data_IF_718172491386
#
_entry.id   IF_718172491386
#
_cell.length_a   1.000
_cell.length_b   1.000
_cell.length_c   1.000
_cell.angle_alpha   90.00
_cell.angle_beta   90.00
_cell.angle_gamma   90.00
#
_symmetry.space_group_name_H-M   'P 1'
#
loop_
_entity.id
_entity.type
_entity.pdbx_description
1 polymer ?
#
# COMPACT_ATOMS: atom_id res chain seq x y z
N UNK A 1 10.58 -11.08 41.32
CA UNK A 1 11.01 -11.14 39.47
C UNK A 1 10.33 -10.47 38.87
N UNK A 2 10.59 -9.65 38.07
CA UNK A 2 9.92 -9.26 37.09
C UNK A 2 9.61 -10.25 35.80
N UNK A 3 8.77 -10.32 35.17
CA UNK A 3 8.20 -11.08 34.02
C UNK A 3 9.33 -10.44 33.26
N UNK A 4 9.84 -11.26 32.20
CA UNK A 4 10.56 -10.51 30.76
C UNK A 4 9.78 -11.16 29.70
N UNK A 5 9.50 -9.81 29.00
CA UNK A 5 7.99 -9.94 28.05
C UNK A 5 9.13 -10.07 26.61
N UNK A 6 8.95 -10.77 25.74
CA UNK A 6 9.42 -10.64 24.21
C UNK A 6 8.38 -10.50 23.32
N UNK A 7 8.64 -9.92 22.41
CA UNK A 7 8.24 -9.79 21.38
C UNK A 7 8.95 -10.49 20.42
N UNK A 8 8.14 -11.18 19.57
CA UNK A 8 8.91 -11.89 18.18
C UNK A 8 8.12 -11.51 16.84
N UNK A 9 9.07 -11.56 15.87
CA UNK A 9 8.88 -10.95 14.47
C UNK A 9 7.98 -12.00 13.88
N UNK A 10 7.03 -11.80 13.30
CA UNK A 10 6.33 -12.75 12.52
C UNK A 10 6.43 -12.88 11.08
N UNK A 11 6.01 -13.82 10.72
CA UNK A 11 5.91 -14.44 9.09
C UNK A 11 4.41 -13.36 8.84
N UNK A 12 3.56 -13.30 9.30
CA UNK A 12 2.13 -11.90 9.01
C UNK A 12 2.47 -10.42 9.19
N UNK A 13 3.88 -10.13 9.54
CA UNK A 13 4.34 -9.07 9.62
C UNK A 13 4.22 -8.09 8.47
N UNK A 14 3.81 -7.15 8.31
CA UNK A 14 3.92 -5.72 7.36
C UNK A 14 5.34 -5.76 6.12
N UNK A 15 6.71 -6.27 7.40
CA UNK A 15 7.62 -6.52 6.30
C UNK A 15 7.77 -7.93 5.40
N UNK A 16 7.36 -9.29 6.22
CA UNK A 16 7.57 -10.71 5.70
C UNK A 16 6.34 -10.22 3.89
N UNK A 17 5.54 -9.49 4.77
CA UNK A 17 3.95 -9.41 3.42
C UNK A 17 4.86 -8.47 2.30
N UNK A 18 5.48 -7.26 2.05
CA UNK A 18 6.09 -6.75 1.71
C UNK A 18 6.89 -7.65 0.37
N UNK A 19 7.90 -7.93 1.72
CA UNK A 19 8.84 -9.59 1.03
C UNK A 19 8.52 -10.02 -0.28
N UNK A 20 7.26 -10.94 -0.10
CA UNK A 20 6.61 -11.47 -0.46
C UNK A 20 5.88 -11.24 -1.64
N UNK A 21 5.30 -9.60 -1.93
CA UNK A 21 4.69 -9.04 -2.58
C UNK A 21 5.62 -8.32 -4.09
N UNK A 22 7.06 -8.23 -3.70
CA UNK A 22 7.83 -7.85 -4.25
C UNK A 22 8.48 -8.86 -5.03
N UNK A 23 8.83 -10.38 -4.52
CA UNK A 23 8.91 -11.68 -5.34
C UNK A 23 8.13 -11.81 -6.39
N UNK A 24 6.80 -11.97 -5.77
CA UNK A 24 5.46 -12.06 -6.86
C UNK A 24 5.47 -10.94 -7.90
N UNK A 25 5.61 -9.58 -7.69
CA UNK A 25 5.47 -8.74 -9.21
C UNK A 25 6.58 -8.47 -9.54
N UNK A 26 7.66 -9.12 -9.11
CA UNK A 26 9.21 -9.41 -9.75
C UNK A 26 9.28 -10.70 -10.66
N UNK A 27 8.40 -11.52 -10.08
CA UNK A 27 7.79 -12.82 -10.96
C UNK A 27 7.13 -12.65 -12.40
N UNK A 28 6.20 -12.08 -12.12
CA UNK A 28 4.92 -11.39 -12.98
C UNK A 28 5.74 -10.23 -14.17
N UNK A 29 6.76 -9.38 -13.61
CA UNK A 29 7.07 -8.60 -14.48
C UNK A 29 8.17 -9.34 -15.63
N UNK A 30 8.65 -10.27 -14.87
CA UNK A 30 9.87 -11.04 -15.74
C UNK A 30 9.40 -11.87 -16.55
N UNK A 31 8.20 -12.70 -16.39
CA UNK A 31 7.36 -13.50 -16.87
C UNK A 31 6.48 -12.61 -17.92
N UNK A 32 6.13 -11.41 -17.99
CA UNK A 32 5.57 -10.87 -18.67
C UNK A 32 6.83 -10.43 -19.63
N UNK A 33 7.82 -9.72 -19.38
CA UNK A 33 8.84 -9.78 -20.35
C UNK A 33 9.62 -10.67 -21.08
N UNK A 34 10.15 -11.59 -21.05
CA UNK A 34 10.28 -13.01 -21.53
C UNK A 34 8.87 -13.38 -22.65
N UNK A 35 7.51 -13.24 -22.01
CA UNK A 35 6.56 -13.28 -23.45
C UNK A 35 6.51 -12.48 -24.41
N UNK A 36 6.95 -11.03 -23.91
CA UNK A 36 7.01 -9.98 -25.47
C UNK A 36 8.30 -10.24 -25.90
N UNK A 37 9.02 -10.64 -25.47
CA UNK A 37 10.61 -10.91 -26.17
C UNK A 37 10.58 -12.01 -26.92
N UNK A 38 9.74 -13.00 -26.73
CA UNK A 38 9.59 -14.35 -27.50
C UNK A 38 11.19 -15.41 -26.89
N UNK A 39 10.93 -15.09 -26.23
CA UNK A 39 12.64 -15.98 -25.18
C UNK A 39 13.80 -15.48 -26.28
N UNK A 40 13.51 -14.65 -26.58
CA UNK A 40 15.60 -14.60 -27.11
C UNK A 40 16.57 -14.45 -25.96
N UNK A 41 17.65 -15.03 -26.64
CA UNK A 41 18.78 -15.15 -25.64
C UNK A 41 19.25 -13.77 -24.48
N UNK A 42 19.05 -12.62 -25.25
CA UNK A 42 19.11 -11.34 -24.89
C UNK A 42 17.92 -11.45 -23.24
N UNK A 43 17.15 -11.61 -23.41
CA UNK A 43 16.09 -11.36 -22.31
C UNK A 43 16.41 -12.68 -21.42
N UNK A 44 16.46 -13.59 -21.56
CA UNK A 44 17.11 -14.68 -20.71
C UNK A 44 18.59 -14.22 -20.18
N UNK A 45 18.98 -13.51 -20.65
CA UNK A 45 20.50 -13.30 -19.78
C UNK A 45 20.17 -12.15 -19.33
N UNK A 46 19.45 -11.54 -19.29
CA UNK A 46 18.81 -9.67 -18.60
C UNK A 46 18.02 -10.43 -17.44
N UNK A 47 16.85 -11.47 -17.62
CA UNK A 47 15.85 -11.67 -16.44
C UNK A 47 16.83 -12.35 -15.76
N UNK A 48 17.91 -13.35 -15.85
CA UNK A 48 18.83 -14.30 -14.84
C UNK A 48 19.54 -12.72 -13.94
N UNK A 49 19.92 -11.52 -14.22
CA UNK A 49 20.59 -10.67 -13.85
C UNK A 49 19.60 -10.13 -12.75
N UNK A 50 18.64 -9.76 -13.65
CA UNK A 50 17.58 -8.96 -12.28
C UNK A 50 17.03 -10.00 -11.35
N UNK A 51 16.96 -11.08 -11.46
CA UNK A 51 16.80 -11.88 -10.30
C UNK A 51 18.00 -12.17 -9.23
N UNK A 52 19.10 -12.26 -10.14
CA UNK A 52 20.57 -12.08 -9.21
C UNK A 52 20.34 -10.64 -7.82
N UNK A 53 20.21 -9.67 -8.81
CA UNK A 53 20.10 -8.15 -7.80
C UNK A 53 18.84 -8.18 -6.84
N UNK A 54 17.87 -8.95 -7.63
CA UNK A 54 16.83 -8.86 -6.58
C UNK A 54 16.87 -9.59 -5.38
N UNK A 55 17.84 -10.88 -5.47
CA UNK A 55 17.90 -11.85 -4.66
C UNK A 55 19.12 -11.34 -3.57
N UNK A 56 19.93 -10.58 -3.88
CA UNK A 56 21.16 -9.59 -3.31
C UNK A 56 20.15 -8.76 -2.43
N UNK A 57 19.53 -7.94 -2.62
CA UNK A 57 18.80 -6.76 -2.00
C UNK A 57 18.16 -7.58 -1.14
N UNK A 58 17.15 -8.84 -1.49
CA UNK A 58 16.37 -9.46 -0.13
C UNK A 58 16.90 -10.24 0.71
N UNK A 59 18.28 -10.45 0.47
CA UNK A 59 19.32 -11.48 1.49
C UNK A 59 19.95 -10.52 2.18
N UNK A 60 20.06 -9.16 2.03
CA UNK A 60 20.90 -8.10 2.80
C UNK A 60 20.20 -7.35 3.62
N UNK A 61 19.12 -6.67 3.12
CA UNK A 61 18.01 -6.13 3.28
C UNK A 61 16.58 -6.40 3.76
N UNK A 62 16.04 -7.06 3.23
CA UNK A 62 14.26 -7.81 3.29
C UNK A 62 14.65 -9.01 4.38
N UNK A 63 15.60 -9.96 3.68
CA UNK A 63 15.07 -11.04 4.61
C UNK A 63 15.90 -10.95 6.18
N UNK A 64 16.48 -10.70 6.52
CA UNK A 64 16.95 -10.10 8.07
C UNK A 64 15.73 -9.53 9.13
N UNK A 65 15.26 -8.39 8.41
CA UNK A 65 13.35 -7.80 9.02
C UNK A 65 12.29 -8.84 9.11
N UNK A 66 12.22 -9.86 7.57
CA UNK A 66 11.43 -10.59 7.98
C UNK A 66 11.08 -11.72 8.44
N UNK A 67 11.97 -12.68 8.91
CA UNK A 67 12.46 -13.92 9.39
C UNK A 67 11.63 -14.12 10.83
N UNK A 68 10.76 -14.54 10.48
CA UNK A 68 9.59 -15.02 11.53
C UNK A 68 10.65 -15.63 13.27
N UNK A 69 9.73 -15.57 14.32
CA UNK A 69 10.40 -16.34 15.64
C UNK A 69 11.63 -15.71 16.25
N UNK A 70 12.09 -14.43 15.78
CA UNK A 70 13.23 -13.71 16.07
C UNK A 70 12.89 -13.02 17.23
N UNK A 71 13.15 -12.81 18.54
CA UNK A 71 13.80 -11.93 19.32
C UNK A 71 13.64 -10.79 18.84
N UNK A 72 12.37 -9.75 18.04
CA UNK A 72 13.00 -8.43 17.73
C UNK A 72 12.56 -7.00 18.98
N UNK A 73 12.19 -7.20 20.37
CA UNK A 73 12.20 -6.39 20.80
C UNK A 73 11.78 -6.79 22.89
N UNK A 74 12.41 -6.90 23.70
CA UNK A 74 12.09 -7.10 24.22
C UNK A 74 11.72 -6.02 25.78
N UNK A 75 11.14 -6.10 26.53
CA UNK A 75 10.60 -5.67 28.07
C UNK A 75 11.03 -6.00 28.99
N UNK A 76 11.95 -5.60 29.81
CA UNK A 76 12.60 -5.80 30.94
C UNK A 76 12.13 -5.08 32.38
N UNK A 77 11.95 -5.62 33.40
CA UNK A 77 11.43 -5.16 34.85
C UNK A 77 12.12 -3.34 34.66
N UNK A 78 13.51 -3.81 34.72
CA UNK A 78 14.64 -2.39 34.46
C UNK A 78 14.63 -1.96 33.14
N UNK A 79 14.60 -2.24 32.01
CA UNK A 79 15.22 -1.72 31.00
C UNK A 79 14.30 -2.31 29.80
N UNK A 80 14.35 -1.69 28.30
CA UNK A 80 14.32 -2.14 26.78
C UNK A 80 14.85 -2.40 26.23
N UNK A 81 14.97 -3.29 25.41
CA UNK A 81 16.42 -4.06 24.67
C UNK A 81 15.68 -4.18 23.21
N UNK A 82 16.73 -3.92 22.09
CA UNK A 82 16.19 -4.23 20.47
C UNK A 82 17.62 -4.46 20.00
N UNK A 83 18.07 -5.16 19.09
CA UNK A 83 19.09 -5.01 18.35
C UNK A 83 18.68 -4.08 17.11
N UNK A 84 17.44 -3.50 16.97
CA UNK A 84 16.81 -2.70 15.51
C UNK A 84 16.57 -1.15 15.99
N UNK A 85 17.24 -1.40 17.17
CA UNK A 85 17.41 0.35 17.32
C UNK A 85 18.55 1.07 16.85
N UNK A 86 17.92 1.88 16.07
CA UNK A 86 18.74 3.06 15.12
C UNK A 86 20.15 3.61 15.31
N UNK A 87 20.22 3.80 16.77
CA UNK A 87 21.68 3.95 17.46
C UNK A 87 22.43 2.86 17.67
N UNK A 88 23.46 3.38 18.37
CA UNK A 88 24.75 1.97 18.73
C UNK A 88 24.56 1.94 19.95
N UNK A 89 23.75 1.90 20.67
CA UNK A 89 22.89 1.46 22.38
C UNK A 89 21.93 0.42 21.74
N UNK A 90 21.59 -0.31 22.52
CA UNK A 90 20.74 -1.23 21.91
C UNK A 90 19.80 -2.06 23.71
N UNK A 91 20.03 -1.20 24.36
CA UNK A 91 19.47 -1.17 25.68
C UNK A 91 19.30 0.30 26.52
N UNK A 92 18.09 0.31 27.08
CA UNK A 92 17.64 1.72 27.88
C UNK A 92 16.71 1.58 28.86
N UNK A 93 17.25 1.96 29.75
CA UNK A 93 16.89 1.78 31.11
C UNK A 93 15.69 2.56 31.13
N UNK A 94 14.57 2.49 32.04
CA UNK A 94 13.06 2.80 31.89
C UNK A 94 13.39 4.36 32.97
N UNK A 95 14.15 4.63 33.86
CA UNK A 95 14.95 6.51 34.11
C UNK A 95 15.29 7.02 33.31
N UNK A 96 15.93 6.42 32.29
CA UNK A 96 16.20 7.16 31.45
C UNK A 96 15.48 8.07 30.05
N UNK A 97 14.19 7.21 30.17
CA UNK A 97 12.94 7.59 29.13
C UNK A 97 12.31 8.61 30.29
N UNK A 98 12.19 10.16 28.76
CA UNK A 98 11.23 10.75 29.25
C UNK A 98 9.93 10.63 28.92
N UNK A 99 9.96 10.37 27.67
CA UNK A 99 8.66 9.76 26.66
C UNK A 99 9.41 8.66 25.83
N UNK A 100 7.88 8.33 24.66
CA UNK A 100 7.65 7.37 24.47
C UNK A 100 6.38 7.73 23.31
N UNK A 101 7.14 7.84 21.86
CA UNK A 101 6.11 8.51 20.97
C UNK A 101 6.00 7.53 19.89
N UNK A 102 4.71 7.53 19.22
CA UNK A 102 4.76 6.50 17.94
C UNK A 102 4.89 7.71 16.56
N UNK A 103 5.77 7.67 15.69
CA UNK A 103 5.62 8.10 14.61
C UNK A 103 5.75 7.56 13.25
N UNK A 104 5.13 8.37 12.69
CA UNK A 104 5.46 7.35 10.98
C UNK A 104 6.15 7.81 10.20
N UNK A 105 7.42 6.86 9.64
CA UNK A 105 8.26 7.36 8.71
C UNK A 105 8.16 6.42 7.78
N UNK A 106 7.63 7.42 6.59
CA UNK A 106 7.33 6.81 5.59
C UNK A 106 6.49 5.68 5.53
N UNK A 107 5.12 6.49 5.84
CA UNK A 107 4.15 5.20 6.75
C UNK A 107 4.55 3.84 7.72
N UNK A 108 5.72 3.66 7.73
CA UNK A 108 5.98 2.78 8.80
C UNK A 108 5.51 3.00 10.10
N UNK A 109 5.55 2.48 11.23
CA UNK A 109 5.24 2.94 12.17
C UNK A 109 6.96 2.92 13.23
N UNK A 110 7.25 3.80 13.96
CA UNK A 110 8.51 3.81 14.48
C UNK A 110 8.08 4.04 16.05
N UNK A 111 8.48 3.15 16.87
CA UNK A 111 8.47 3.95 18.35
C UNK A 111 9.59 4.62 18.34
N UNK A 112 9.57 6.27 18.86
CA UNK A 112 10.70 6.87 19.40
C UNK A 112 10.98 7.26 20.96
N UNK A 113 11.87 7.01 21.25
CA UNK A 113 11.98 7.36 22.84
C UNK A 113 12.54 8.96 23.10
N UNK A 114 12.09 9.14 23.91
CA UNK A 114 13.02 10.72 24.56
C UNK A 114 13.75 10.30 25.43
N UNK A 115 14.62 10.42 25.71
CA UNK A 115 15.71 10.27 26.44
C UNK A 115 16.16 11.92 27.35
N UNK A 116 16.79 11.16 28.59
CA UNK A 116 17.30 12.99 29.59
C UNK A 116 18.47 12.96 28.48
N UNK A 117 18.71 14.80 28.57
CA UNK A 117 19.47 15.15 27.87
C UNK A 117 20.97 14.66 28.24
N UNK A 118 21.27 14.08 29.08
CA UNK A 118 22.68 13.88 30.09
C UNK A 118 23.25 12.72 28.97
N UNK A 119 24.81 12.79 28.69
CA UNK A 119 25.82 11.87 28.28
C UNK A 119 25.97 11.68 27.13
N UNK A 120 24.81 11.38 26.00
CA UNK A 120 24.96 10.38 24.74
C UNK A 120 25.16 11.72 23.34
N UNK A 121 26.52 11.60 23.84
CA UNK A 121 27.35 12.33 21.93
C UNK A 121 27.22 11.50 21.04
N UNK A 122 27.03 12.27 19.98
CA UNK A 122 26.22 11.65 18.60
C UNK A 122 28.09 10.39 17.98
N UNK A 123 27.99 9.57 17.94
CA UNK A 123 29.02 8.73 16.91
C UNK A 123 29.36 9.19 15.72
N UNK A 124 30.48 8.25 15.17
CA UNK A 124 30.80 8.40 13.66
C UNK A 124 29.67 8.16 13.04
N UNK A 125 29.08 6.81 12.76
CA UNK A 125 28.02 5.95 12.30
C UNK A 125 27.04 7.23 12.05
N UNK A 126 25.90 7.53 13.82
CA UNK A 126 25.09 7.99 13.69
C UNK A 126 24.94 9.32 12.76
N UNK A 127 26.29 10.09 13.01
CA UNK A 127 26.58 11.14 12.18
C UNK A 127 25.95 11.25 10.69
N UNK A 128 26.45 10.12 10.15
CA UNK A 128 26.68 9.68 8.87
C UNK A 128 25.00 9.42 8.06
N UNK A 129 24.54 8.83 9.06
CA UNK A 129 23.16 8.52 8.95
C UNK A 129 21.99 9.52 9.43
N UNK A 130 22.67 11.09 9.94
CA UNK A 130 21.40 11.62 10.41
C UNK A 130 20.58 11.29 11.61
N UNK A 131 21.33 10.17 12.54
CA UNK A 131 20.08 9.50 13.48
C UNK A 131 21.09 10.33 15.20
N UNK A 132 19.83 10.89 15.65
CA UNK A 132 20.11 11.19 16.88
C UNK A 132 20.42 10.63 18.29
N UNK A 133 20.91 10.48 19.00
CA UNK A 133 21.12 9.38 19.36
C UNK A 133 20.50 9.56 21.36
N UNK A 134 20.00 10.90 21.48
CA UNK A 134 18.90 11.20 22.41
C UNK A 134 17.39 10.58 21.84
N UNK A 135 17.20 10.30 20.94
CA UNK A 135 15.51 10.43 20.24
C UNK A 135 15.96 8.86 19.10
N UNK A 136 16.39 7.83 19.83
CA UNK A 136 16.34 6.38 19.08
C UNK A 136 15.16 5.76 18.97
N UNK A 137 14.73 5.03 17.90
CA UNK A 137 13.68 5.14 17.37
C UNK A 137 14.09 3.34 16.71
N UNK A 138 12.61 2.84 16.95
CA UNK A 138 12.31 1.16 16.28
C UNK A 138 11.16 0.76 15.68
N UNK A 139 11.73 0.53 14.25
CA UNK A 139 10.31 0.21 13.20
C UNK A 139 9.90 -0.94 13.94
N UNK A 140 8.81 -0.73 13.78
CA UNK A 140 7.11 -2.00 14.27
C UNK A 140 7.33 -3.03 13.22
N UNK A 141 7.54 -2.62 12.09
CA UNK A 141 7.41 -3.41 10.96
C UNK A 141 7.19 -4.67 11.10
N UNK A 142 7.98 -5.29 12.13
CA UNK A 142 8.58 -6.68 12.45
C UNK A 142 8.01 -7.23 12.88
N UNK A 143 6.65 -6.67 14.02
CA UNK A 143 5.47 -7.05 14.72
C UNK A 143 4.45 -7.01 14.08
N UNK A 144 3.55 -7.86 14.22
CA UNK A 144 2.53 -7.96 14.07
C UNK A 144 1.39 -6.86 14.09
N UNK A 145 0.27 -6.03 13.44
CA UNK A 145 -0.11 -4.86 14.08
C UNK A 145 -0.77 -4.76 15.45
N UNK A 146 -1.28 -6.01 16.01
CA UNK A 146 -1.74 -6.37 17.36
C UNK A 146 -0.88 -6.48 18.36
N UNK A 147 0.47 -6.93 17.81
CA UNK A 147 1.74 -7.36 18.33
C UNK A 147 2.47 -5.39 18.57
N UNK A 148 1.86 -4.79 17.42
CA UNK A 148 2.56 -3.41 17.68
C UNK A 148 1.59 -2.42 18.68
N UNK A 149 0.64 -2.69 18.53
CA UNK A 149 -0.40 -2.29 19.47
C UNK A 149 0.10 -2.69 21.03
N UNK A 150 0.01 -3.50 21.34
CA UNK A 150 0.23 -4.43 22.92
C UNK A 150 1.55 -3.73 23.10
N UNK A 151 2.37 -4.09 22.26
CA UNK A 151 3.70 -3.32 22.64
C UNK A 151 4.06 -2.35 22.81
N UNK A 152 3.37 -0.73 22.48
CA UNK A 152 3.23 0.36 22.70
C UNK A 152 2.41 0.97 23.69
N UNK A 153 1.17 -0.05 24.06
CA UNK A 153 0.41 0.23 25.23
C UNK A 153 1.32 -0.12 26.44
N UNK A 154 1.59 -1.32 26.41
CA UNK A 154 2.70 -2.04 27.68
C UNK A 154 4.05 -0.83 27.92
N UNK A 155 4.49 -0.46 26.98
CA UNK A 155 5.34 0.54 27.05
C UNK A 155 4.90 1.90 28.10
N UNK A 156 3.70 2.39 26.94
CA UNK A 156 3.70 3.47 27.72
C UNK A 156 3.00 3.03 29.17
N UNK A 157 2.16 1.68 29.73
CA UNK A 157 1.58 1.55 30.63
C UNK A 157 3.03 1.77 31.57
N UNK A 158 4.02 0.98 31.51
CA UNK A 158 5.41 0.81 32.13
C UNK A 158 6.22 2.30 32.49
N UNK A 159 6.10 2.93 31.71
CA UNK A 159 6.22 4.30 31.90
C UNK A 159 5.57 5.21 32.67
N UNK A 160 4.14 5.06 32.75
CA UNK A 160 3.28 5.79 33.53
C UNK A 160 3.58 5.16 34.84
N UNK A 161 3.66 3.83 35.51
CA UNK A 161 4.18 2.85 36.59
C UNK A 161 5.30 3.95 36.94
N UNK A 162 6.05 3.86 36.44
CA UNK A 162 7.90 4.73 36.68
C UNK A 162 7.69 6.02 37.07
N UNK A 163 6.88 6.77 36.21
CA UNK A 163 6.75 7.88 36.38
C UNK A 163 5.52 8.57 37.87
N UNK A 164 4.62 7.74 37.48
CA UNK A 164 3.82 7.85 39.03
C UNK A 164 4.27 7.36 40.37
N UNK A 165 5.66 6.51 40.25
CA UNK A 165 6.56 6.09 41.49
C UNK A 165 7.38 7.49 41.47
N UNK A 166 7.85 8.43 40.95
CA UNK A 166 8.44 9.43 40.65
C UNK A 166 7.08 10.63 41.16
N UNK A 167 5.97 10.60 41.28
CA UNK A 167 5.60 11.86 41.49
C UNK A 167 4.25 12.72 40.52
N UNK A 168 4.87 12.20 39.36
CA UNK A 168 4.61 13.25 38.73
C UNK A 168 3.51 12.60 37.37
N UNK A 169 2.82 13.55 37.30
CA UNK A 169 1.38 13.41 36.07
C UNK A 169 1.31 12.82 35.36
N UNK A 170 0.55 11.87 35.08
CA UNK A 170 0.61 11.26 33.47
C UNK A 170 0.01 11.81 32.48
N UNK A 171 0.20 11.84 31.48
CA UNK A 171 -0.67 12.18 30.39
C UNK A 171 -1.85 10.94 29.87
N UNK A 172 -2.93 11.20 29.63
CA UNK A 172 -3.69 10.26 28.96
C UNK A 172 -3.25 9.53 27.86
N UNK A 173 -3.18 8.06 28.05
CA UNK A 173 -2.61 7.93 26.86
C UNK A 173 -3.59 7.07 26.01
N UNK A 174 -3.58 8.14 24.97
CA UNK A 174 -4.56 7.74 23.48
C UNK A 174 -2.89 6.65 22.46
N UNK A 175 -3.59 5.41 22.36
CA UNK A 175 -2.73 4.85 21.26
C UNK A 175 -3.01 4.59 19.47
N UNK A 176 -2.21 5.74 18.84
CA UNK A 176 -2.41 5.79 17.70
C UNK A 176 -2.50 4.69 16.66
N UNK A 177 -1.44 3.83 16.83
CA UNK A 177 -1.97 2.81 16.24
C UNK A 177 -3.50 2.13 16.39
N UNK A 178 -3.53 1.49 17.47
CA UNK A 178 -5.30 1.28 18.02
C UNK A 178 -6.46 2.56 17.45
N UNK A 179 -6.12 3.53 17.31
CA UNK A 179 -6.89 4.64 16.73
C UNK A 179 -7.27 3.95 15.19
N UNK A 180 -5.71 3.85 14.66
CA UNK A 180 -5.56 3.88 12.99
C UNK A 180 -6.43 2.27 13.03
N UNK A 181 -6.46 1.39 13.21
CA UNK A 181 -6.75 -0.05 13.24
C UNK A 181 -8.53 -0.05 13.76
N UNK A 182 -8.44 0.63 13.94
CA UNK A 182 -10.03 0.70 14.72
C UNK A 182 -11.00 1.88 13.80
N UNK A 183 -10.13 2.66 13.08
CA UNK A 183 -10.53 3.77 12.06
C UNK A 183 -10.86 2.58 10.61
N UNK A 184 -9.67 2.08 10.56
CA UNK A 184 -9.73 1.15 9.25
C UNK A 184 -11.00 -0.08 9.17
N UNK A 185 -11.24 -0.87 10.67
CA UNK A 185 -12.15 -1.48 10.95
C UNK A 185 -13.44 -1.01 10.93
N UNK A 186 -14.41 0.33 11.36
CA UNK A 186 -15.12 0.60 10.70
C UNK A 186 -15.35 1.14 9.67
N UNK A 187 -14.44 1.60 9.02
CA UNK A 187 -14.21 1.53 6.98
C UNK A 187 -14.82 0.74 6.48
N UNK A 188 -14.32 -0.82 6.94
CA UNK A 188 -14.39 -2.16 6.76
C UNK A 188 -16.04 -2.50 6.80
N UNK A 189 -16.73 -1.99 7.89
CA UNK A 189 -18.16 -2.76 8.44
C UNK A 189 -18.88 -1.73 7.67
N UNK A 190 -18.83 -0.56 7.20
CA UNK A 190 -19.63 0.45 6.32
C UNK A 190 -20.02 -0.24 5.52
N UNK A 191 -18.99 -0.94 4.54
CA UNK A 191 -19.95 -1.82 3.45
C UNK A 191 -18.88 -2.97 3.50
N UNK A 192 -18.85 -4.52 4.46
CA UNK A 192 -18.08 -5.44 4.39
C UNK A 192 -18.22 -5.82 2.99
N UNK A 193 -18.97 -6.17 1.75
CA UNK A 193 -18.15 -6.45 0.51
C UNK A 193 -18.45 -5.65 -0.53
N UNK A 194 -17.65 -5.71 -1.01
CA UNK A 194 -17.40 -4.33 -1.93
C UNK A 194 -17.79 -5.20 -3.17
N UNK A 195 -19.05 -5.39 -3.59
CA UNK A 195 -19.50 -6.16 -4.60
C UNK A 195 -19.85 -5.82 -6.32
N UNK A 196 -20.03 -4.12 -5.73
CA UNK A 196 -19.50 -3.52 -6.86
C UNK A 196 -18.28 -3.45 -7.43
N UNK A 197 -17.12 -3.16 -7.15
CA UNK A 197 -15.92 -3.32 -7.69
C UNK A 197 -15.48 -4.25 -7.98
N UNK A 198 -15.73 -5.61 -7.42
CA UNK A 198 -15.57 -6.93 -8.11
C UNK A 198 -16.66 -7.34 -9.28
N UNK A 199 -17.68 -6.83 -9.31
CA UNK A 199 -18.71 -7.01 -10.54
C UNK A 199 -17.75 -6.35 -11.42
N UNK A 200 -17.61 -4.79 -11.22
CA UNK A 200 -16.85 -4.44 -12.36
C UNK A 200 -15.49 -4.52 -13.25
N UNK A 201 -15.49 -5.30 -11.88
CA UNK A 201 -13.46 -5.98 -12.29
C UNK A 201 -13.89 -7.33 -13.14
N UNK A 202 -14.67 -8.07 -12.94
CA UNK A 202 -15.27 -8.96 -13.40
C UNK A 202 -16.23 -8.95 -15.19
N UNK A 203 -16.90 -7.49 -15.06
CA UNK A 203 -17.08 -6.97 -16.54
C UNK A 203 -15.71 -6.95 -17.30
N UNK A 204 -14.82 -5.92 -16.67
CA UNK A 204 -13.36 -5.61 -18.13
C UNK A 204 -12.91 -6.96 -17.95
N UNK A 205 -12.98 -8.23 -17.39
CA UNK A 205 -12.27 -8.99 -17.61
C UNK A 205 -12.96 -9.77 -18.73
N UNK A 206 -14.32 -10.09 -18.63
CA UNK A 206 -15.05 -10.81 -19.15
C UNK A 206 -15.31 -9.90 -20.89
N UNK A 207 -15.12 -8.60 -20.83
CA UNK A 207 -15.31 -7.80 -21.92
C UNK A 207 -14.33 -7.99 -22.79
N UNK A 208 -12.92 -8.08 -21.85
CA UNK A 208 -11.15 -8.35 -22.92
C UNK A 208 -11.52 -9.91 -23.36
N UNK A 209 -11.65 -11.19 -22.38
CA UNK A 209 -11.86 -12.42 -22.64
C UNK A 209 -12.73 -12.37 -24.11
N UNK A 210 -13.71 -12.01 -24.22
CA UNK A 210 -15.10 -11.77 -25.30
C UNK A 210 -14.18 -11.35 -26.87
N UNK A 211 -12.90 -10.33 -26.58
CA UNK A 211 -12.01 -9.48 -27.65
C UNK A 211 -11.27 -11.19 -28.10
N UNK A 212 -10.82 -11.85 -27.18
CA UNK A 212 -10.08 -12.80 -27.22
C UNK A 212 -10.87 -13.86 -28.11
N UNK A 213 -12.31 -14.44 -27.48
CA UNK A 213 -12.96 -14.93 -28.54
C UNK A 213 -13.19 -14.54 -29.83
N UNK A 214 -13.05 -13.29 -29.88
CA UNK A 214 -13.25 -12.58 -31.44
C UNK A 214 -12.51 -12.56 -32.18
N UNK A 215 -11.22 -13.63 -31.59
CA UNK A 215 -9.78 -13.87 -32.76
C UNK A 215 -8.54 -12.75 -31.93
N UNK A 216 -8.96 -11.49 -31.52
CA UNK A 216 -7.81 -10.45 -31.34
C UNK A 216 -6.60 -10.64 -30.45
N UNK A 217 -5.80 -10.30 -30.97
CA UNK A 217 -4.32 -11.14 -30.48
C UNK A 217 -4.87 -10.30 -28.50
N UNK A 218 -3.84 -11.15 -27.53
CA UNK A 218 -3.86 -11.11 -26.30
C UNK A 218 -2.91 -9.63 -25.90
N UNK A 219 -2.09 -9.18 -26.82
CA UNK A 219 -0.97 -8.55 -26.56
C UNK A 219 -1.32 -7.13 -27.59
N UNK A 220 -1.82 -7.36 -28.54
CA UNK A 220 -1.99 -6.11 -29.73
C UNK A 220 -3.23 -6.31 -30.43
N UNK A 221 -4.35 -6.36 -29.82
CA UNK A 221 -5.52 -6.06 -31.04
C UNK A 221 -5.74 -5.06 -31.73
N UNK A 222 -6.14 -5.41 -32.89
CA UNK A 222 -6.18 -4.34 -33.76
C UNK A 222 -6.99 -3.25 -33.67
N UNK A 223 -7.10 -2.21 -33.95
CA UNK A 223 -8.42 -1.01 -34.18
C UNK A 223 -9.54 -1.54 -34.45
N UNK A 224 -9.63 -2.13 -35.40
CA UNK A 224 -10.63 -2.38 -36.11
C UNK A 224 -11.42 -3.88 -35.55
N UNK A 225 -10.86 -5.02 -34.80
CA UNK A 225 -11.62 -5.89 -33.55
C UNK A 225 -11.80 -4.86 -32.66
N UNK A 226 -11.26 -3.71 -32.38
CA UNK A 226 -11.68 -3.07 -30.96
C UNK A 226 -13.18 -2.11 -31.65
N UNK A 227 -12.66 -1.71 -32.66
CA UNK A 227 -13.64 -1.40 -33.10
C UNK A 227 -15.41 -2.15 -33.02
N UNK A 228 -14.92 -3.08 -33.61
CA UNK A 228 -16.50 -4.35 -34.31
C UNK A 228 -16.84 -4.28 -32.82
N UNK A 229 -15.89 -4.40 -31.64
CA UNK A 229 -16.56 -4.67 -29.94
C UNK A 229 -17.42 -3.16 -29.80
N UNK A 230 -17.36 -2.18 -29.78
CA UNK A 230 -17.90 -1.45 -29.37
C UNK A 230 -16.58 -0.17 -28.80
N UNK A 231 -15.29 -0.40 -29.39
CA UNK A 231 -14.45 1.15 -29.08
C UNK A 231 -15.31 2.42 -29.74
N UNK A 232 -14.62 3.10 -29.17
CA UNK A 232 -15.28 4.79 -29.28
C UNK A 232 -14.22 5.06 -30.34
N UNK A 233 -14.76 5.88 -31.72
CA UNK A 233 -14.33 6.73 -32.33
C UNK A 233 -15.48 7.98 -32.44
N UNK A 234 -14.95 9.15 -33.37
CA UNK A 234 -15.48 10.20 -33.37
C UNK A 234 -16.58 10.17 -34.68
N UNK A 235 -16.28 9.44 -35.83
CA UNK A 235 -17.47 9.06 -36.66
C UNK A 235 -17.88 8.50 -36.55
N UNK A 236 -18.50 6.93 -35.99
CA UNK A 236 -19.42 6.39 -35.52
C UNK A 236 -19.96 6.84 -34.11
N UNK A 237 -19.54 7.50 -33.60
CA UNK A 237 -20.70 8.71 -32.45
C UNK A 237 -21.58 9.63 -32.88
N UNK A 238 -20.58 10.28 -33.98
CA UNK A 238 -21.86 10.85 -34.88
C UNK A 238 -22.54 10.61 -35.48
N UNK A 239 -22.88 9.44 -35.98
CA UNK A 239 -23.37 8.38 -36.85
C UNK A 239 -24.55 7.98 -35.91
N UNK A 240 -24.85 8.14 -35.06
CA UNK A 240 -26.18 7.85 -33.92
C UNK A 240 -25.13 6.53 -32.62
N UNK A 241 -23.61 6.08 -33.07
CA UNK A 241 -23.31 5.02 -31.77
C UNK A 241 -22.98 5.41 -30.60
N UNK A 242 -23.87 6.39 -29.83
CA UNK A 242 -23.74 6.89 -28.66
C UNK A 242 -23.37 6.15 -27.55
N UNK A 243 -24.17 4.90 -27.65
CA UNK A 243 -23.92 3.68 -26.66
C UNK A 243 -21.88 3.08 -27.08
N UNK A 244 -20.85 3.38 -27.43
CA UNK A 244 -19.45 3.37 -28.00
C UNK A 244 -19.15 4.06 -26.29
N UNK A 245 -19.41 5.36 -26.09
CA UNK A 245 -19.06 6.28 -24.94
C UNK A 245 -19.18 4.97 -23.86
N UNK A 246 -19.86 4.10 -23.60
CA UNK A 246 -19.91 3.33 -22.63
C UNK A 246 -19.30 2.05 -22.34
N UNK A 247 -19.44 1.17 -23.41
CA UNK A 247 -18.66 0.15 -24.01
C UNK A 247 -17.21 0.32 -24.05
N UNK A 248 -16.99 1.17 -24.40
CA UNK A 248 -15.31 1.07 -24.61
C UNK A 248 -14.76 1.55 -23.30
N UNK A 249 -15.31 1.98 -22.56
CA UNK A 249 -14.58 2.13 -21.06
C UNK A 249 -14.15 0.73 -20.54
N UNK A 250 -14.83 -0.49 -21.39
CA UNK A 250 -14.71 -1.87 -20.76
C UNK A 250 -13.58 -2.80 -21.80
N UNK A 251 -13.33 -1.93 -22.55
CA UNK A 251 -12.59 -2.59 -23.61
C UNK A 251 -11.26 -2.12 -23.47
N UNK A 252 -10.05 -2.80 -23.99
CA UNK A 252 -9.07 -2.75 -23.50
C UNK A 252 -7.54 -3.01 -24.80
N UNK A 253 -6.66 -2.35 -24.93
CA UNK A 253 -5.92 -2.83 -25.99
C UNK A 253 -4.56 -3.46 -25.20
N UNK A 254 -5.29 -5.11 -25.36
CA UNK A 254 -4.15 -5.90 -25.10
C UNK A 254 -4.11 -6.36 -23.17
N UNK A 255 -3.75 -7.16 -22.67
CA UNK A 255 -3.06 -7.80 -21.33
C UNK A 255 -2.49 -6.77 -20.43
N UNK A 256 -1.45 -5.72 -20.97
CA UNK A 256 -0.80 -4.96 -20.04
C UNK A 256 -1.70 -3.95 -19.85
N UNK A 257 -2.98 -3.45 -20.91
CA UNK A 257 -3.39 -2.36 -20.90
C UNK A 257 -4.68 -2.28 -19.60
N UNK A 258 -5.15 -4.13 -19.68
CA UNK A 258 -6.16 -4.34 -18.30
C UNK A 258 -5.87 -5.00 -17.41
N UNK A 259 -4.15 -5.19 -17.10
CA UNK A 259 -4.02 -5.35 -16.00
C UNK A 259 -3.10 -4.06 -15.43
N UNK A 260 -3.19 -3.33 -15.90
CA UNK A 260 -2.91 -1.53 -15.23
C UNK A 260 -4.38 -1.03 -14.57
N UNK A 261 -5.44 -1.39 -15.26
CA UNK A 261 -6.37 -0.29 -15.07
C UNK A 261 -7.33 -1.32 -13.76
N UNK A 262 -6.80 -2.52 -13.94
CA UNK A 262 -8.09 -3.85 -12.83
C UNK A 262 -6.91 -3.47 -11.54
N UNK A 263 -5.06 -3.15 -11.79
CA UNK A 263 -4.50 -3.14 -10.33
C UNK A 263 -5.00 -2.03 -9.84
N UNK A 264 -5.39 -0.50 -10.77
CA UNK A 264 -5.48 0.68 -10.35
C UNK A 264 -6.63 0.70 -9.27
N UNK A 265 -7.77 -0.15 -9.91
CA UNK A 265 -8.97 0.20 -9.85
C UNK A 265 -9.19 -0.99 -8.57
N UNK A 266 -8.31 -2.19 -8.77
CA UNK A 266 -8.63 -2.82 -7.44
C UNK A 266 -7.71 -2.48 -6.28
N UNK A 267 -6.98 -1.45 -6.03
CA UNK A 267 -6.25 -0.59 -5.11
C UNK A 267 -7.09 -0.01 -4.33
N UNK A 268 -7.87 1.30 -5.36
CA UNK A 268 -8.45 1.81 -4.97
C UNK A 268 -10.32 2.04 -4.57
N UNK A 269 -10.81 1.47 -5.56
CA UNK A 269 -12.44 1.32 -5.44
C UNK A 269 -12.98 0.65 -4.21
N UNK A 270 -12.52 -0.45 -3.70
CA UNK A 270 -12.60 -0.78 -2.27
C UNK A 270 -13.05 0.38 -1.46
N UNK A 271 -12.26 1.13 -1.55
CA UNK A 271 -11.91 2.23 -0.52
C UNK A 271 -13.57 3.50 -0.81
N UNK A 272 -13.33 3.19 -1.96
CA UNK A 272 -13.84 4.13 -2.28
C UNK A 272 -15.31 3.64 -2.60
N UNK A 273 -15.68 3.09 -2.57
CA UNK A 273 -16.97 2.13 -2.48
C UNK A 273 -17.89 2.00 -1.17
N UNK A 274 -16.50 1.34 0.33
CA UNK A 274 -17.04 2.09 1.78
C UNK A 274 -17.61 3.35 2.32
N UNK A 275 -16.79 4.21 1.45
CA UNK A 275 -16.88 5.86 1.39
C UNK A 275 -17.92 6.23 1.44
N UNK A 276 -18.45 5.60 -0.05
CA UNK A 276 -19.66 6.86 -0.80
C UNK A 276 -20.65 5.60 -0.91
N UNK A 277 -20.57 3.96 -0.39
CA UNK A 277 -21.64 2.90 -0.50
C UNK A 277 -21.59 2.59 -2.26
N UNK A 278 -22.49 1.47 -2.63
CA UNK A 278 -22.18 1.03 -4.08
C UNK A 278 -22.92 1.70 -4.86
N UNK A 279 -24.09 2.47 -4.23
CA UNK A 279 -24.87 3.03 -5.83
C UNK A 279 -24.06 4.49 -6.36
N UNK A 280 -23.45 5.32 -5.34
CA UNK A 280 -22.55 6.50 -5.47
C UNK A 280 -21.22 5.93 -6.16
N UNK A 281 -20.84 5.05 -5.59
CA UNK A 281 -19.68 3.95 -6.52
C UNK A 281 -19.62 4.14 -7.96
N UNK A 282 -20.80 3.24 -8.36
CA UNK A 282 -20.86 2.95 -9.29
C UNK A 282 -21.41 4.26 -10.55
N UNK A 283 -21.97 5.31 -9.80
CA UNK A 283 -22.82 6.73 -10.28
C UNK A 283 -21.06 7.10 -10.76
N UNK A 284 -20.01 7.28 -10.05
CA UNK A 284 -18.74 7.64 -9.78
C UNK A 284 -17.89 7.10 -10.87
N UNK A 285 -17.87 6.07 -10.96
CA UNK A 285 -17.38 5.10 -12.06
C UNK A 285 -17.56 5.05 -13.56
N UNK A 286 -18.83 4.93 -13.12
CA UNK A 286 -19.79 5.02 -15.15
C UNK A 286 -19.92 6.63 -15.69
N UNK A 287 -20.20 7.53 -14.28
CA UNK A 287 -20.18 8.79 -15.01
C UNK A 287 -18.43 9.76 -15.80
N UNK A 288 -18.04 9.08 -14.97
CA UNK A 288 -16.26 9.26 -15.12
C UNK A 288 -15.92 8.80 -16.14
N UNK A 289 -16.31 7.52 -16.54
CA UNK A 289 -16.19 6.70 -18.09
C UNK A 289 -16.97 7.59 -18.95
N UNK A 290 -17.74 7.46 -18.43
CA UNK A 290 -18.44 8.18 -19.48
C UNK A 290 -17.99 9.50 -20.15
N UNK A 291 -17.58 10.71 -19.13
CA UNK A 291 -16.81 11.58 -19.43
C UNK A 291 -15.83 11.45 -19.93
N UNK A 292 -14.46 10.48 -19.62
CA UNK A 292 -13.10 10.19 -20.23
C UNK A 292 -13.44 9.84 -21.47
N UNK A 293 -14.71 9.11 -21.92
CA UNK A 293 -14.94 8.89 -23.28
C UNK A 293 -15.09 9.86 -24.03
N UNK A 294 -16.25 10.86 -24.28
CA UNK A 294 -16.40 12.17 -24.23
C UNK A 294 -15.16 12.78 -24.58
N UNK A 295 -14.39 13.07 -23.50
CA UNK A 295 -13.18 13.91 -23.58
C UNK A 295 -12.12 12.86 -24.75
N UNK A 296 -12.00 11.62 -24.70
CA UNK A 296 -11.63 10.84 -25.64
C UNK A 296 -11.73 11.58 -27.38
N UNK A 297 -13.03 11.60 -27.66
CA UNK A 297 -13.85 11.95 -28.98
C UNK A 297 -13.23 13.33 -29.13
N UNK A 298 -12.70 14.12 -28.37
CA UNK A 298 -12.62 15.34 -28.29
C UNK A 298 -10.73 15.58 -28.59
N UNK A 299 -9.70 15.05 -27.96
CA UNK A 299 -8.45 14.79 -28.12
C UNK A 299 -7.64 13.47 -28.91
N UNK A 300 -8.29 12.60 -28.72
CA UNK A 300 -7.61 11.66 -29.26
C UNK A 300 -8.47 10.65 -30.23
N UNK A 301 -10.29 10.36 -30.31
CA UNK A 301 -10.35 9.30 -30.73
C UNK A 301 -11.14 10.08 -32.08
N UNK A 302 -10.56 11.44 -32.67
CA UNK A 302 -10.35 11.73 -34.20
C UNK A 302 -10.07 11.18 -34.72
N UNK A 303 -8.24 10.28 -34.69
CA UNK A 303 -8.36 9.78 -35.65
C UNK A 303 -7.44 7.94 -35.51
N UNK A 304 -8.12 7.28 -34.50
CA UNK A 304 -7.96 6.20 -33.67
C UNK A 304 -9.14 6.09 -33.23
N UNK A 305 -9.54 4.43 -32.56
CA UNK A 305 -10.29 3.86 -32.05
C UNK A 305 -9.73 4.20 -30.60
N UNK A 306 -10.51 4.33 -29.57
CA UNK A 306 -10.08 4.60 -28.29
C UNK A 306 -10.71 3.96 -27.45
N UNK A 307 -10.49 2.94 -26.38
CA UNK A 307 -11.11 2.52 -25.28
C UNK A 307 -10.00 2.27 -24.24
N UNK A 308 -10.94 2.22 -22.81
CA UNK A 308 -10.14 1.55 -21.75
C UNK A 308 -10.70 2.19 -20.24
N UNK A 309 -10.96 1.33 -19.68
CA UNK A 309 -11.46 2.03 -17.77
C UNK A 309 -10.88 3.39 -17.51
N UNK A 310 -9.57 3.61 -18.17
CA UNK A 310 -8.75 4.48 -17.50
C UNK A 310 -9.45 5.95 -17.34
N UNK A 311 -9.92 6.57 -18.08
CA UNK A 311 -11.33 7.44 -17.04
C UNK A 311 -11.84 7.02 -16.06
N UNK A 312 -12.29 6.35 -16.21
CA UNK A 312 -13.45 5.71 -15.25
C UNK A 312 -12.43 5.32 -13.32
N UNK A 313 -11.29 4.73 -13.98
CA UNK A 313 -10.28 4.70 -12.93
C UNK A 313 -9.59 6.13 -12.41
N UNK A 314 -9.35 7.01 -12.88
CA UNK A 314 -9.37 8.56 -12.70
C UNK A 314 -10.19 9.72 -11.76
N UNK A 315 -11.66 8.71 -12.21
CA UNK A 315 -12.47 9.41 -11.27
C UNK A 315 -12.51 8.95 -10.17
N UNK A 316 -12.36 7.64 -9.91
CA UNK A 316 -12.43 6.81 -8.73
C UNK A 316 -11.54 7.23 -7.86
N UNK A 317 -10.24 7.74 -8.29
CA UNK A 317 -9.17 8.16 -7.69
C UNK A 317 -9.38 9.67 -7.57
N UNK A 318 -9.95 10.79 -7.93
CA UNK A 318 -10.35 12.11 -7.79
C UNK A 318 -11.16 11.69 -6.67
N UNK A 319 -12.62 10.84 -6.32
CA UNK A 319 -13.47 10.72 -5.96
C UNK A 319 -12.58 10.37 -4.37
N UNK A 320 -11.77 9.83 -4.01
CA UNK A 320 -11.19 9.00 -3.40
C UNK A 320 -9.99 10.55 -2.75
N UNK A 321 -9.26 11.05 -3.31
CA UNK A 321 -9.17 12.45 -3.22
C UNK A 321 -9.82 13.30 -2.47
N UNK A 322 -11.15 13.57 -2.74
CA UNK A 322 -11.87 14.82 -2.51
C UNK A 322 -12.57 14.18 -0.94
N UNK A 323 -12.48 12.60 -1.25
CA UNK A 323 -12.89 12.00 0.36
C UNK A 323 -11.74 12.49 1.56
N UNK A 324 -10.62 12.37 1.02
CA UNK A 324 -9.49 12.63 1.81
C UNK A 324 -9.44 13.99 2.64
N UNK A 325 -9.74 14.93 1.67
CA UNK A 325 -9.34 16.33 1.40
C UNK A 325 -10.79 16.90 2.48
N UNK A 326 -12.15 16.22 2.75
CA UNK A 326 -13.21 16.88 3.32
C UNK A 326 -12.59 15.78 4.61
N UNK A 327 -12.52 15.16 4.99
CA UNK A 327 -12.27 13.92 5.91
C UNK A 327 -10.73 14.00 7.01
N UNK A 328 -10.02 15.36 6.16
CA UNK A 328 -8.39 15.35 6.77
C UNK A 328 -8.63 15.87 8.35
N UNK A 329 -9.88 16.28 8.75
CA UNK A 329 -9.52 16.53 10.29
C UNK A 329 -10.03 14.87 11.20
N UNK A 330 -10.33 14.10 11.15
CA UNK A 330 -10.76 12.64 10.81
C UNK A 330 -10.31 11.56 10.70
N UNK A 331 -9.48 11.66 10.01
CA UNK A 331 -8.67 11.35 9.48
C UNK A 331 -7.36 10.70 10.27
N UNK A 332 -6.90 9.33 10.78
CA UNK A 332 -5.21 9.30 11.50
C UNK A 332 -4.21 9.48 10.74
N UNK A 333 -3.00 10.32 11.48
CA UNK A 333 -2.34 10.84 11.08
C UNK A 333 -1.51 10.03 9.91
N UNK A 334 -1.62 9.03 9.64
CA UNK A 334 -0.70 8.32 8.60
C UNK A 334 -1.32 8.61 7.08
N UNK A 335 -2.89 9.68 6.81
CA UNK A 335 -3.27 10.30 6.10
C UNK A 335 -3.38 11.64 6.07
N UNK A 336 -2.88 12.36 7.17
CA UNK A 336 -2.35 13.68 7.30
C UNK A 336 -1.23 14.31 6.61
#
# INVERSE_FOLDING_TARGET
MGEQLQFLSSSRSPAARGRRWLWLAAALGLALALVKSGFDGGALVFTGFAVLLLGLLDWFVLRPTARAGQVVFTVGPDAIESRRFDTGAKRFVWSEILAIEVEFNRGTPVVRLLLAPEGRRRGWRESLNGVDPRRPSFPLNALQPLDQERLVDMLQQRLREERSDAGVAAAPASNVLTEERLFAQQLKALAPRTWATWGILALNVAAWIATLAAGADAIRPTAAQLLALGGNTASEVQQGQWWRLLTAAFLHIGVVHLTMNMLGLALIAPTVERIYGHRLFLLVYLGAGLAGSAASLHFSARTGVSVGASGAVFGVAGALLVAVFHHRRRLPRLFG
#
